data_IF_459822521530
#
_entry.id   IF_459822521530
#
_cell.length_a   1.000
_cell.length_b   1.000
_cell.length_c   1.000
_cell.angle_alpha   90.00
_cell.angle_beta   90.00
_cell.angle_gamma   90.00
#
_symmetry.space_group_name_H-M   'P 1'
#
loop_
_entity.id
_entity.type
_entity.pdbx_description
1 polymer ?
#
# COMPACT_ATOMS: atom_id res chain seq x y z
N UNK A 1 81.99 -10.47 22.38
CA UNK A 1 80.90 -11.74 21.43
C UNK A 1 79.30 -12.25 22.28
N UNK A 2 78.90 -10.48 22.08
CA UNK A 2 77.45 -10.51 22.69
C UNK A 2 76.49 -9.49 22.60
N UNK A 3 76.17 -9.32 21.34
CA UNK A 3 76.00 -8.49 20.58
C UNK A 3 74.65 -7.86 19.36
N UNK A 4 74.86 -9.90 18.73
CA UNK A 4 74.17 -9.65 18.05
C UNK A 4 73.19 -10.22 17.45
N UNK A 5 72.77 -11.07 18.92
CA UNK A 5 71.95 -11.80 18.82
C UNK A 5 70.37 -11.49 19.19
N UNK A 6 70.58 -9.79 19.74
CA UNK A 6 69.24 -9.37 19.89
C UNK A 6 68.34 -8.92 18.65
N UNK A 7 69.52 -8.10 17.35
CA UNK A 7 68.43 -7.62 16.52
C UNK A 7 67.85 -8.48 15.57
N UNK A 8 68.34 -10.02 15.22
CA UNK A 8 67.95 -10.82 14.58
C UNK A 8 66.25 -11.40 14.95
N UNK A 9 65.87 -11.01 16.63
CA UNK A 9 64.48 -11.83 17.11
C UNK A 9 63.56 -10.54 16.67
N UNK A 10 64.22 -9.07 16.72
CA UNK A 10 63.36 -7.95 16.19
C UNK A 10 62.82 -7.79 15.06
N UNK A 11 63.62 -8.44 13.82
CA UNK A 11 62.97 -8.63 12.26
C UNK A 11 62.10 -9.43 12.15
N UNK A 12 62.11 -10.63 12.63
CA UNK A 12 61.50 -11.69 12.26
C UNK A 12 59.90 -11.57 12.79
N UNK A 13 60.12 -10.51 13.96
CA UNK A 13 58.36 -9.80 15.08
C UNK A 13 57.78 -8.90 14.05
N UNK A 14 58.40 -8.07 13.34
CA UNK A 14 57.47 -7.19 12.21
C UNK A 14 57.85 -8.22 11.21
N UNK A 15 57.79 -9.00 10.51
CA UNK A 15 57.65 -9.79 8.90
C UNK A 15 56.20 -11.15 9.37
N UNK A 16 56.42 -10.90 10.53
CA UNK A 16 55.01 -11.89 10.85
C UNK A 16 53.22 -10.98 10.99
N UNK A 17 53.67 -10.04 11.01
CA UNK A 17 52.45 -8.86 11.66
C UNK A 17 52.08 -8.03 10.25
N UNK A 18 52.54 -8.83 9.19
CA UNK A 18 52.07 -7.86 7.97
C UNK A 18 51.16 -9.09 6.59
N UNK A 19 51.42 -9.94 6.99
CA UNK A 19 50.42 -11.38 6.61
C UNK A 19 49.09 -11.62 7.52
N UNK A 20 48.46 -10.99 8.17
CA UNK A 20 47.13 -11.19 8.34
C UNK A 20 46.37 -10.71 7.10
N UNK A 21 45.43 -11.01 6.70
CA UNK A 21 44.76 -10.56 5.44
C UNK A 21 43.72 -9.74 6.54
N UNK A 22 43.74 -8.66 6.02
CA UNK A 22 42.82 -7.29 6.76
C UNK A 22 41.58 -8.98 5.88
N UNK A 23 40.79 -9.15 7.00
CA UNK A 23 39.49 -9.75 6.52
C UNK A 23 39.00 -8.43 6.56
N UNK A 24 38.28 -7.63 5.52
CA UNK A 24 37.55 -6.45 5.42
C UNK A 24 36.02 -7.05 5.77
N UNK A 25 35.98 -6.85 7.15
CA UNK A 25 34.72 -7.36 7.77
C UNK A 25 33.86 -6.03 7.04
N UNK A 26 33.38 -6.39 6.31
CA UNK A 26 32.56 -5.67 5.32
C UNK A 26 31.23 -5.67 6.72
N UNK A 27 31.20 -4.85 7.48
CA UNK A 27 29.82 -4.10 8.77
C UNK A 27 29.01 -4.40 7.21
N UNK A 28 27.94 -5.03 6.86
CA UNK A 28 26.76 -4.95 7.02
C UNK A 28 26.06 -3.72 7.50
N UNK A 29 26.06 -2.37 7.38
CA UNK A 29 25.06 -1.34 7.83
C UNK A 29 24.03 -1.89 8.08
N UNK A 30 23.51 -2.46 9.52
CA UNK A 30 22.30 -2.91 9.73
C UNK A 30 21.70 -1.63 9.27
N UNK A 31 20.36 -1.47 8.11
CA UNK A 31 20.34 0.22 7.63
C UNK A 31 19.27 -0.30 9.37
N UNK A 32 19.11 1.30 9.68
CA UNK A 32 18.69 1.63 11.02
C UNK A 32 17.09 1.77 10.83
N UNK A 33 16.22 0.84 11.32
CA UNK A 33 14.56 1.27 10.97
C UNK A 33 14.68 2.35 10.95
N UNK A 34 13.37 2.26 10.20
CA UNK A 34 13.08 4.15 9.65
C UNK A 34 11.88 4.56 11.04
N UNK A 35 12.22 5.77 11.30
CA UNK A 35 11.14 6.58 12.31
C UNK A 35 9.79 6.30 11.71
N UNK A 36 9.00 6.42 12.74
CA UNK A 36 7.71 6.56 13.25
C UNK A 36 7.27 8.13 12.09
N UNK A 37 6.80 7.58 11.46
CA UNK A 37 5.87 8.82 10.89
C UNK A 37 5.22 10.12 11.58
N UNK A 38 6.15 11.34 10.79
CA UNK A 38 5.61 12.45 11.77
C UNK A 38 4.53 12.88 11.30
N UNK A 39 3.50 13.59 12.00
CA UNK A 39 2.61 14.15 11.90
C UNK A 39 3.15 15.64 11.41
N UNK A 40 2.43 15.99 9.99
CA UNK A 40 2.53 17.61 9.93
C UNK A 40 2.10 18.64 10.63
N UNK A 41 3.18 19.31 10.90
CA UNK A 41 2.53 20.61 11.40
C UNK A 41 1.89 21.28 10.20
N UNK A 42 1.00 22.48 11.10
CA UNK A 42 0.18 23.44 10.60
C UNK A 42 0.86 24.32 9.54
N UNK A 43 2.25 24.74 10.05
CA UNK A 43 2.81 25.19 9.02
C UNK A 43 3.15 24.42 7.58
N UNK A 44 3.23 23.55 7.85
CA UNK A 44 4.16 22.55 6.94
C UNK A 44 2.82 22.21 5.97
N UNK A 45 1.73 22.20 6.12
CA UNK A 45 0.65 22.30 5.36
C UNK A 45 0.33 22.75 4.49
N UNK A 46 0.54 24.18 5.04
CA UNK A 46 0.46 25.69 4.51
C UNK A 46 1.57 25.72 3.20
N UNK A 47 2.66 25.09 3.72
CA UNK A 47 3.59 24.71 2.35
C UNK A 47 3.24 23.89 1.77
N UNK A 48 2.59 22.47 1.88
CA UNK A 48 2.37 21.32 1.46
C UNK A 48 1.40 21.98 0.24
N UNK A 49 0.44 22.62 0.63
CA UNK A 49 -0.90 22.90 -0.26
C UNK A 49 -0.10 23.79 -0.88
N UNK A 50 0.86 25.18 -0.92
CA UNK A 50 1.24 25.91 -1.78
C UNK A 50 1.95 25.10 -2.84
N UNK A 51 2.70 23.73 -3.01
CA UNK A 51 3.08 23.22 -3.69
C UNK A 51 2.42 21.71 -4.22
N UNK A 52 1.24 21.49 -4.03
CA UNK A 52 0.95 20.38 -4.09
C UNK A 52 0.43 20.23 -5.38
N UNK A 53 0.62 19.16 -6.02
CA UNK A 53 0.39 18.22 -7.26
C UNK A 53 -0.57 17.59 -7.32
N UNK A 54 -1.34 17.53 -8.56
CA UNK A 54 -2.05 16.02 -8.81
C UNK A 54 -1.55 15.31 -8.80
N UNK A 55 -1.80 13.71 -7.78
CA UNK A 55 -1.44 12.34 -8.53
C UNK A 55 -2.55 11.70 -8.39
N UNK A 56 -2.07 10.38 -8.99
CA UNK A 56 -3.06 9.15 -8.88
C UNK A 56 -4.25 9.43 -10.27
N UNK A 57 -5.16 9.13 -9.81
CA UNK A 57 -5.77 9.01 -11.54
C UNK A 57 -7.46 9.60 -11.32
N UNK A 58 -8.31 10.53 -12.28
CA UNK A 58 -9.28 11.38 -11.72
C UNK A 58 -9.95 11.16 -13.09
N UNK A 59 -11.62 10.94 -12.87
CA UNK A 59 -12.34 10.83 -14.03
C UNK A 59 -13.40 11.46 -13.59
N UNK A 60 -13.89 11.95 -14.16
CA UNK A 60 -15.66 13.11 -13.98
C UNK A 60 -16.42 11.50 -14.83
N UNK A 61 -17.65 11.67 -13.82
CA UNK A 61 -18.95 10.59 -14.06
C UNK A 61 -19.83 11.83 -14.07
N UNK A 62 -20.73 11.29 -15.21
CA UNK A 62 -21.83 12.09 -15.73
C UNK A 62 -23.44 11.15 -16.26
N UNK A 63 -24.38 11.13 -15.74
CA UNK A 63 -25.90 10.35 -16.19
C UNK A 63 -26.59 11.19 -15.21
N UNK A 64 -27.81 11.58 -16.47
CA UNK A 64 -29.37 12.07 -16.36
C UNK A 64 -28.87 13.87 -15.38
N UNK A 65 -28.00 14.58 -16.02
CA UNK A 65 -26.96 15.85 -15.20
C UNK A 65 -26.86 15.28 -13.72
N UNK A 66 -26.57 14.56 -13.09
CA UNK A 66 -25.66 14.59 -12.26
C UNK A 66 -24.26 14.32 -12.48
N UNK A 67 -23.83 14.96 -11.50
CA UNK A 67 -21.96 14.69 -12.05
C UNK A 67 -21.23 14.16 -10.48
N UNK A 68 -20.06 13.04 -11.34
CA UNK A 68 -19.63 12.82 -9.84
C UNK A 68 -17.78 12.84 -10.31
N UNK A 69 -17.09 12.14 -9.20
CA UNK A 69 -15.91 12.17 -9.44
C UNK A 69 -15.52 10.62 -8.69
N UNK A 70 -14.46 9.91 -10.16
CA UNK A 70 -14.08 8.47 -9.33
C UNK A 70 -12.50 8.83 -9.43
N UNK A 71 -11.64 8.72 -8.02
CA UNK A 71 -10.44 8.96 -7.77
C UNK A 71 -9.15 7.38 -7.19
N UNK A 72 -8.64 7.09 -8.01
CA UNK A 72 -7.79 6.11 -7.46
C UNK A 72 -6.63 6.37 -7.07
N UNK A 73 -7.25 5.94 -5.79
CA UNK A 73 -6.78 6.13 -4.71
C UNK A 73 -5.51 4.70 -4.29
N UNK A 74 -4.47 5.66 -3.24
CA UNK A 74 -3.28 4.67 -2.54
C UNK A 74 -3.43 4.44 -1.30
N UNK A 75 -2.96 3.65 -0.82
CA UNK A 75 -2.98 3.19 0.71
C UNK A 75 -1.86 3.87 1.14
N UNK A 76 -0.39 4.04 0.81
CA UNK A 76 0.88 4.18 0.76
C UNK A 76 1.60 5.18 0.24
N UNK A 77 1.98 6.19 1.00
CA UNK A 77 2.15 7.35 -0.16
C UNK A 77 3.61 8.43 0.85
N UNK A 78 4.35 9.45 0.63
CA UNK A 78 5.52 10.01 1.01
C UNK A 78 4.64 11.13 1.52
N UNK A 79 4.96 11.36 2.40
CA UNK A 79 5.01 13.44 3.34
C UNK A 79 4.61 14.01 2.68
N UNK A 80 5.84 14.60 1.70
CA UNK A 80 4.85 15.40 0.49
C UNK A 80 3.86 14.93 -0.41
N UNK A 81 2.89 14.14 -0.61
CA UNK A 81 1.93 13.70 -1.43
C UNK A 81 0.92 13.85 -0.46
N UNK A 82 0.71 13.78 1.00
CA UNK A 82 -0.01 14.03 1.61
C UNK A 82 -1.34 14.74 1.22
N UNK A 83 -1.21 15.90 0.35
CA UNK A 83 -1.75 17.31 0.14
C UNK A 83 -2.24 17.00 -1.45
N UNK A 84 -3.30 16.47 -2.14
CA UNK A 84 -3.65 16.41 -3.29
C UNK A 84 -3.97 17.95 -3.88
N UNK A 85 -3.17 17.52 -5.21
CA UNK A 85 -3.20 18.89 -6.52
C UNK A 85 -4.17 19.38 -6.61
N UNK A 86 -4.34 20.76 -7.38
CA UNK A 86 -5.62 21.57 -7.68
C UNK A 86 -6.94 21.10 -8.00
N UNK A 87 -6.65 20.13 -8.74
CA UNK A 87 -8.10 19.72 -9.82
C UNK A 87 -8.33 18.76 -8.80
N UNK A 88 -7.73 17.49 -8.10
CA UNK A 88 -8.40 16.55 -7.16
C UNK A 88 -8.89 17.50 -6.13
N UNK A 89 -8.08 18.51 -5.74
CA UNK A 89 -8.84 19.42 -4.32
C UNK A 89 -10.26 20.16 -5.19
N UNK A 90 -10.42 20.42 -6.06
CA UNK A 90 -11.57 21.48 -6.41
C UNK A 90 -12.47 19.97 -6.75
N UNK A 91 -12.36 19.14 -7.35
CA UNK A 91 -13.44 18.24 -7.46
C UNK A 91 -13.97 17.38 -6.09
N UNK A 92 -13.07 17.52 -4.59
CA UNK A 92 -13.20 16.69 -3.60
C UNK A 92 -14.24 18.00 -3.02
N UNK A 93 -13.57 19.17 -3.16
CA UNK A 93 -14.60 20.34 -2.49
C UNK A 93 -15.79 20.50 -3.10
N UNK A 94 -15.90 20.04 -4.25
CA UNK A 94 -17.39 20.00 -5.03
C UNK A 94 -18.35 19.04 -4.60
N UNK A 95 -17.82 18.19 -4.09
CA UNK A 95 -18.91 17.10 -3.86
C UNK A 95 -19.01 17.18 -2.53
N UNK A 96 -20.36 16.63 -2.42
CA UNK A 96 -21.53 16.67 -1.14
C UNK A 96 -21.43 15.55 -0.59
N UNK A 97 -20.92 14.48 -1.08
CA UNK A 97 -20.77 13.18 -0.29
C UNK A 97 -19.14 12.65 -0.65
N UNK A 98 -18.59 12.35 0.40
CA UNK A 98 -17.42 11.63 -0.29
C UNK A 98 -17.26 10.32 0.10
N UNK A 99 -17.25 8.98 -0.89
CA UNK A 99 -17.58 7.63 -0.80
C UNK A 99 -15.98 7.55 -0.60
N UNK A 100 -15.50 6.35 -0.01
CA UNK A 100 -14.50 5.93 0.36
C UNK A 100 -14.79 4.23 0.53
N UNK A 101 -13.85 3.12 -0.20
CA UNK A 101 -13.73 1.62 -0.13
C UNK A 101 -14.65 1.47 1.48
N UNK A 102 -13.44 2.02 2.19
CA UNK A 102 -14.06 1.75 3.80
C UNK A 102 -13.70 3.14 4.49
N UNK A 103 -14.92 3.71 5.39
CA UNK A 103 -14.32 4.43 6.70
C UNK A 103 -13.68 4.34 7.58
N UNK A 104 -12.33 3.93 7.02
CA UNK A 104 -11.33 3.95 8.17
C UNK A 104 -11.00 4.56 9.38
N UNK A 105 -11.56 5.82 9.37
CA UNK A 105 -11.57 6.54 10.68
C UNK A 105 -13.08 6.59 11.44
N UNK A 106 -13.76 5.82 11.32
CA UNK A 106 -15.12 5.79 12.12
C UNK A 106 -14.63 4.26 13.14
N UNK A 107 -14.92 4.67 14.32
CA UNK A 107 -15.03 3.70 15.55
C UNK A 107 -15.87 2.31 14.92
N UNK A 108 -16.62 2.35 14.77
CA UNK A 108 -17.13 1.09 14.28
C UNK A 108 -17.07 -0.15 13.29
N UNK A 109 -16.10 0.85 12.19
CA UNK A 109 -15.47 0.03 11.22
C UNK A 109 -14.49 -0.63 12.03
N UNK A 110 -13.41 0.46 12.67
CA UNK A 110 -12.24 -0.10 13.69
C UNK A 110 -11.99 -1.05 14.23
N UNK A 111 -13.49 -0.80 15.16
CA UNK A 111 -14.18 -2.21 16.20
C UNK A 111 -14.39 -3.58 15.86
N UNK A 112 -15.34 -3.29 14.32
CA UNK A 112 -14.55 -4.30 13.47
C UNK A 112 -13.91 -4.90 12.92
N UNK A 113 -13.28 -4.55 12.32
CA UNK A 113 -11.67 -4.76 11.39
C UNK A 113 -10.72 -5.07 12.62
N UNK A 114 -10.66 -4.59 14.06
CA UNK A 114 -9.75 -4.79 15.02
C UNK A 114 -9.93 -6.08 15.67
N UNK A 115 -10.81 -7.21 14.94
CA UNK A 115 -10.99 -8.63 15.29
C UNK A 115 -11.43 -9.09 14.14
N UNK A 116 -10.91 -9.85 13.01
CA UNK A 116 -11.64 -10.48 12.03
C UNK A 116 -12.48 -11.37 12.68
N UNK A 117 -12.60 -12.72 13.56
CA UNK A 117 -13.11 -13.47 14.17
C UNK A 117 -14.79 -13.20 13.95
N UNK A 118 -15.07 -11.70 14.55
CA UNK A 118 -16.29 -11.05 14.11
C UNK A 118 -17.17 -10.42 12.99
N UNK A 119 -16.05 -10.75 11.60
CA UNK A 119 -16.77 -11.01 10.38
C UNK A 119 -16.50 -12.86 10.40
N UNK A 120 -16.51 -13.49 10.99
CA UNK A 120 -16.53 -14.64 10.42
C UNK A 120 -15.31 -15.30 9.70
N UNK A 121 -14.08 -14.12 9.76
CA UNK A 121 -13.13 -15.10 8.86
C UNK A 121 -12.32 -16.18 10.43
N UNK A 122 -12.23 -17.19 9.60
CA UNK A 122 -11.31 -18.93 10.21
C UNK A 122 -9.82 -18.12 11.22
N UNK A 123 -9.96 -18.24 11.96
CA UNK A 123 -8.88 -18.11 12.39
C UNK A 123 -7.24 -19.49 11.84
N UNK A 124 -6.53 -19.15 11.04
CA UNK A 124 -5.10 -19.53 10.85
C UNK A 124 -4.17 -19.70 10.91
N UNK A 125 -3.07 -20.53 11.24
CA UNK A 125 -1.98 -20.44 12.02
C UNK A 125 -1.10 -20.65 10.40
N UNK A 126 0.64 -19.69 10.99
CA UNK A 126 1.29 -20.54 10.21
C UNK A 126 2.33 -21.47 10.77
N UNK A 127 2.78 -22.80 9.46
CA UNK A 127 3.30 -24.41 9.86
C UNK A 127 4.64 -23.66 10.43
N UNK A 128 5.46 -24.44 11.30
CA UNK A 128 6.47 -23.52 11.78
C UNK A 128 7.64 -23.39 11.03
N UNK A 129 7.53 -23.90 9.68
CA UNK A 129 8.77 -23.68 8.90
C UNK A 129 8.42 -21.71 8.14
N UNK A 130 7.11 -21.76 7.92
CA UNK A 130 6.47 -20.19 7.51
C UNK A 130 7.00 -19.42 8.64
N UNK A 131 6.13 -20.03 9.71
CA UNK A 131 6.35 -19.37 10.79
C UNK A 131 7.98 -18.24 11.16
N UNK A 132 8.55 -19.04 11.35
CA UNK A 132 10.20 -18.99 11.43
C UNK A 132 10.54 -18.18 10.44
N UNK A 133 10.05 -18.81 9.20
CA UNK A 133 10.71 -17.30 8.03
C UNK A 133 10.00 -15.81 7.80
N UNK A 134 8.41 -15.89 8.04
CA UNK A 134 7.56 -14.51 8.53
C UNK A 134 8.48 -13.52 9.90
N UNK A 135 8.78 -14.48 10.72
CA UNK A 135 9.99 -13.98 12.24
C UNK A 135 10.58 -13.49 11.50
N UNK A 136 11.80 -13.86 10.76
CA UNK A 136 13.00 -13.80 9.86
C UNK A 136 12.63 -12.41 9.26
N UNK A 137 11.52 -12.06 8.17
CA UNK A 137 11.52 -10.79 7.57
C UNK A 137 11.10 -10.15 8.29
N UNK A 138 10.19 -10.43 9.48
CA UNK A 138 9.52 -9.55 10.06
C UNK A 138 10.81 -8.31 10.93
N UNK A 139 11.90 -9.12 11.36
CA UNK A 139 12.62 -8.41 12.49
C UNK A 139 13.61 -7.63 11.34
N UNK A 140 13.83 -8.08 10.25
CA UNK A 140 14.43 -7.72 8.80
C UNK A 140 13.84 -6.38 8.22
N UNK A 141 12.93 -6.20 8.40
CA UNK A 141 11.67 -4.98 7.84
C UNK A 141 11.10 -4.12 9.43
N UNK A 142 12.12 -4.66 10.58
CA UNK A 142 11.69 -3.65 11.67
C UNK A 142 10.05 -3.89 12.36
N UNK A 143 9.38 -5.01 11.30
CA UNK A 143 8.27 -5.32 11.94
C UNK A 143 8.13 -5.56 13.59
N UNK A 144 6.85 -5.31 13.99
CA UNK A 144 6.90 -6.18 15.87
C UNK A 144 6.45 -7.33 15.81
N UNK A 145 7.51 -7.96 15.72
CA UNK A 145 7.12 -10.10 15.85
C UNK A 145 5.75 -10.24 16.73
N UNK A 146 5.71 -9.38 18.09
CA UNK A 146 5.01 -10.48 19.00
C UNK A 146 3.90 -9.24 18.36
N UNK A 147 3.83 -8.54 17.74
CA UNK A 147 2.11 -8.05 17.14
C UNK A 147 1.80 -9.12 16.25
N UNK A 148 2.44 -9.83 15.48
CA UNK A 148 2.17 -10.67 14.31
C UNK A 148 1.49 -11.55 14.38
N UNK A 149 1.87 -12.26 15.99
CA UNK A 149 1.99 -13.46 16.39
C UNK A 149 0.28 -13.86 15.93
N UNK A 150 -0.62 -13.04 16.46
CA UNK A 150 -1.88 -13.72 16.63
C UNK A 150 -2.56 -12.96 15.13
N UNK A 151 -1.91 -12.51 14.06
CA UNK A 151 -2.80 -12.29 12.75
C UNK A 151 -2.92 -13.65 12.29
N UNK A 152 -3.63 -12.99 11.11
CA UNK A 152 -4.25 -14.63 10.39
C UNK A 152 -3.18 -13.54 9.42
N UNK A 153 -2.40 -15.21 8.73
CA UNK A 153 -0.95 -15.33 7.88
C UNK A 153 -1.43 -14.42 7.02
N UNK A 154 -2.01 -14.04 5.61
CA UNK A 154 -2.32 -12.95 5.41
C UNK A 154 -2.25 -11.40 5.68
N UNK A 155 -2.62 -10.87 6.92
CA UNK A 155 -2.53 -9.86 7.83
C UNK A 155 -0.69 -10.10 7.77
N UNK A 156 -0.76 -11.07 8.20
CA UNK A 156 1.09 -11.10 8.38
C UNK A 156 1.89 -10.53 7.62
N UNK A 157 1.33 -11.26 6.03
CA UNK A 157 2.45 -10.63 5.27
C UNK A 157 2.26 -9.23 4.95
N UNK A 158 1.18 -8.60 4.66
CA UNK A 158 0.79 -7.65 4.72
C UNK A 158 1.13 -6.21 5.28
N UNK A 159 1.51 -6.63 6.63
CA UNK A 159 1.89 -6.05 7.85
C UNK A 159 3.53 -5.88 7.50
N UNK A 160 4.56 -7.27 7.38
CA UNK A 160 5.99 -7.06 7.11
C UNK A 160 6.05 -6.18 5.61
N UNK A 161 5.19 -6.34 4.38
CA UNK A 161 4.89 -5.51 3.34
C UNK A 161 4.76 -4.02 3.56
N UNK A 162 4.16 -3.39 4.62
CA UNK A 162 4.29 -1.58 4.77
C UNK A 162 5.33 -1.79 5.87
N UNK A 163 5.57 -2.42 5.94
CA UNK A 163 6.99 -2.26 7.12
C UNK A 163 7.95 -2.16 6.46
N UNK A 164 8.07 -3.20 5.28
CA UNK A 164 9.49 -2.90 4.18
C UNK A 164 8.54 -2.00 3.00
N UNK A 165 7.73 -1.45 3.15
CA UNK A 165 7.54 -0.20 2.12
C UNK A 165 8.28 1.14 2.65
N UNK A 166 8.38 1.43 4.12
CA UNK A 166 9.35 2.36 4.80
C UNK A 166 10.55 2.81 4.45
N UNK A 167 11.45 1.45 4.31
CA UNK A 167 13.01 2.08 3.63
C UNK A 167 13.01 2.70 2.40
N UNK A 168 11.62 2.54 1.59
CA UNK A 168 11.51 3.74 0.60
C UNK A 168 11.05 4.96 0.84
N UNK A 169 10.67 5.56 2.19
CA UNK A 169 9.85 6.33 2.74
C UNK A 169 8.26 6.31 2.24
N UNK A 170 7.87 5.33 2.14
CA UNK A 170 6.03 5.30 1.86
C UNK A 170 5.55 4.56 3.19
N UNK A 171 4.26 5.52 3.80
CA UNK A 171 3.92 5.13 4.62
C UNK A 171 2.28 5.30 4.99
N UNK A 172 1.27 4.30 5.47
CA UNK A 172 -0.15 4.26 5.37
C UNK A 172 -0.39 5.93 5.76
N UNK A 173 0.07 6.61 6.82
CA UNK A 173 -0.34 7.65 7.58
C UNK A 173 -0.32 8.83 6.26
N UNK A 174 0.29 8.62 5.37
CA UNK A 174 0.36 10.09 4.34
C UNK A 174 -0.27 8.84 2.98
N UNK A 175 -0.46 7.92 2.86
CA UNK A 175 -2.05 7.27 1.82
C UNK A 175 -2.41 8.28 1.25
N UNK A 176 -3.12 8.36 0.22
CA UNK A 176 -4.55 9.57 0.00
C UNK A 176 -5.61 9.13 0.79
N UNK A 177 -6.44 7.77 1.46
CA UNK A 177 -7.19 7.81 2.20
C UNK A 177 -7.34 8.24 3.23
N UNK A 178 -6.42 8.06 4.00
CA UNK A 178 -6.07 8.79 5.09
C UNK A 178 -6.51 10.35 5.04
N UNK A 179 -5.83 11.09 4.25
CA UNK A 179 -6.28 12.81 3.76
C UNK A 179 -7.64 12.73 3.75
N UNK A 180 -8.11 11.80 2.48
CA UNK A 180 -9.59 12.07 2.25
C UNK A 180 -10.60 11.89 3.23
N UNK A 181 -10.02 10.99 4.28
CA UNK A 181 -11.09 10.92 5.11
C UNK A 181 -11.02 11.74 6.69
N UNK A 182 -9.93 12.15 6.59
CA UNK A 182 -9.54 13.41 7.78
C UNK A 182 -10.04 15.05 6.89
N UNK A 183 -9.55 15.18 5.93
CA UNK A 183 -10.30 16.22 4.77
C UNK A 183 -11.61 16.49 4.78
N UNK A 184 -12.47 15.40 5.17
CA UNK A 184 -14.15 15.20 4.61
C UNK A 184 -14.88 15.47 6.31
N UNK A 185 -14.37 15.09 7.10
CA UNK A 185 -14.78 15.10 8.63
C UNK A 185 -14.15 16.33 9.10
N UNK A 186 -13.03 17.51 8.80
CA UNK A 186 -12.73 18.62 9.15
C UNK A 186 -13.52 19.77 8.59
N UNK A 187 -14.22 19.01 7.18
CA UNK A 187 -14.60 19.97 6.12
C UNK A 187 -16.43 19.81 6.30
N UNK A 188 -16.98 18.90 7.55
CA UNK A 188 -18.35 18.44 7.97
C UNK A 188 -18.94 17.82 6.51
N UNK A 189 -17.96 16.97 5.50
CA UNK A 189 -18.72 16.30 4.26
C UNK A 189 -19.45 15.22 5.11
N UNK A 190 -20.49 14.76 4.35
CA UNK A 190 -21.16 12.92 4.49
C UNK A 190 -19.95 12.38 3.79
N UNK A 191 -19.70 11.14 4.77
CA UNK A 191 -18.96 10.09 4.22
C UNK A 191 -19.66 8.62 4.70
N UNK A 192 -19.41 8.13 2.95
CA UNK A 192 -19.80 6.46 2.90
C UNK A 192 -18.79 5.80 2.58
N UNK A 193 -19.22 4.56 3.32
CA UNK A 193 -18.45 3.38 2.62
C UNK A 193 -18.77 2.95 1.62
N UNK A 194 -17.87 2.42 1.04
CA UNK A 194 -18.87 1.51 -0.85
C UNK A 194 -19.24 0.38 -0.31
N UNK A 195 -17.97 -0.63 0.63
CA UNK A 195 -18.02 -1.67 1.18
C UNK A 195 -18.59 -1.89 2.62
N UNK A 196 -18.43 -2.55 2.80
CA UNK A 196 -18.53 -3.58 4.70
C UNK A 196 -17.15 -4.17 4.97
N UNK A 197 -16.90 -3.45 6.10
CA UNK A 197 -15.87 -4.31 6.94
C UNK A 197 -16.16 -5.73 6.56
N UNK A 198 -16.80 -6.87 6.51
CA UNK A 198 -16.97 -8.22 6.32
C UNK A 198 -16.67 -8.53 4.84
N UNK A 199 -17.52 -8.06 3.54
CA UNK A 199 -16.85 -7.80 2.24
C UNK A 199 -15.42 -7.65 2.18
N UNK A 200 -14.92 -6.64 2.43
CA UNK A 200 -13.51 -5.72 2.40
C UNK A 200 -12.61 -7.44 3.05
N UNK A 201 -13.09 -7.74 4.31
CA UNK A 201 -11.92 -8.62 4.82
C UNK A 201 -12.23 -10.21 4.64
N UNK A 202 -13.29 -10.44 3.66
CA UNK A 202 -13.22 -11.65 3.03
C UNK A 202 -12.72 -11.60 1.89
N UNK A 203 -12.80 -10.68 1.01
CA UNK A 203 -11.88 -10.56 -0.14
C UNK A 203 -10.39 -10.77 0.27
N UNK A 204 -9.93 -10.09 1.36
CA UNK A 204 -8.60 -10.07 1.91
C UNK A 204 -7.97 -11.51 2.20
N UNK A 205 -8.93 -12.17 3.32
CA UNK A 205 -8.58 -13.10 4.47
C UNK A 205 -9.00 -14.14 3.90
N UNK A 206 -9.97 -14.93 3.84
CA UNK A 206 -10.56 -15.81 2.95
C UNK A 206 -10.19 -16.80 2.14
N UNK A 207 -10.02 -17.94 2.29
CA UNK A 207 -9.88 -18.92 0.91
C UNK A 207 -9.84 -20.78 1.35
N UNK A 208 -9.12 -21.39 0.79
CA UNK A 208 -8.82 -22.49 1.63
C UNK A 208 -7.58 -22.50 1.95
N UNK A 209 -7.28 -23.12 3.70
CA UNK A 209 -5.80 -23.10 4.23
C UNK A 209 -4.58 -23.36 3.48
N UNK A 210 -4.66 -24.32 2.63
CA UNK A 210 -3.60 -24.52 1.59
C UNK A 210 -2.93 -23.33 0.48
N UNK A 211 -4.39 -22.95 0.10
CA UNK A 211 -3.78 -21.39 -1.30
C UNK A 211 -3.48 -20.49 0.02
N UNK A 212 -4.16 -19.87 0.46
CA UNK A 212 -3.30 -19.19 2.00
C UNK A 212 -2.23 -18.75 2.14
N UNK A 213 -1.83 -20.51 2.91
CA UNK A 213 -0.50 -20.56 3.16
C UNK A 213 0.53 -20.30 1.68
N UNK A 214 0.22 -20.79 0.51
CA UNK A 214 1.25 -20.66 -1.00
C UNK A 214 0.88 -19.41 -1.03
N UNK A 215 0.38 -18.83 -1.05
CA UNK A 215 0.15 -17.20 -1.28
C UNK A 215 1.20 -16.41 -0.06
N UNK A 216 1.22 -16.76 1.38
CA UNK A 216 1.99 -16.55 2.13
C UNK A 216 3.73 -16.65 1.87
N UNK A 217 3.64 -18.14 1.51
CA UNK A 217 5.25 -18.45 0.99
C UNK A 217 5.32 -18.00 -0.33
N UNK A 218 4.92 -17.53 -1.42
CA UNK A 218 4.98 -17.21 -2.34
C UNK A 218 5.72 -15.61 -1.87
N UNK A 219 4.86 -14.58 -1.21
CA UNK A 219 4.74 -13.48 -0.49
C UNK A 219 6.55 -13.54 0.31
N UNK A 220 6.52 -13.83 0.43
CA UNK A 220 8.00 -14.24 1.89
C UNK A 220 9.10 -14.57 1.11
N UNK A 221 9.07 -15.30 -0.11
CA UNK A 221 10.03 -15.20 -1.17
C UNK A 221 10.72 -14.11 -2.05
N UNK A 222 9.64 -13.34 -2.12
CA UNK A 222 9.49 -11.72 -2.90
C UNK A 222 10.64 -10.96 -2.03
N UNK A 223 10.34 -11.05 -0.72
CA UNK A 223 11.15 -10.43 0.61
C UNK A 223 13.01 -10.97 0.33
N UNK A 224 13.48 -12.35 -0.42
CA UNK A 224 14.52 -12.78 -0.25
C UNK A 224 15.46 -12.25 -1.45
N UNK A 225 14.38 -11.80 -2.48
CA UNK A 225 15.09 -11.31 -3.81
C UNK A 225 15.06 -9.62 -3.99
N UNK A 226 14.63 -9.05 -2.81
CA UNK A 226 14.31 -7.35 -2.88
C UNK A 226 13.08 -7.00 -4.08
N UNK A 227 12.78 -8.30 -4.46
CA UNK A 227 11.24 -7.90 -5.82
C UNK A 227 10.18 -7.53 -5.04
N UNK A 228 9.81 -7.52 -4.05
CA UNK A 228 8.84 -7.08 -3.33
C UNK A 228 8.88 -5.88 -3.04
N UNK A 229 9.91 -4.44 -2.85
CA UNK A 229 9.88 -3.42 -2.38
C UNK A 229 10.12 -2.68 -3.85
N UNK A 230 10.85 -3.53 -4.60
CA UNK A 230 11.23 -2.45 -5.97
C UNK A 230 9.35 -3.03 -6.85
N UNK A 231 8.68 -3.66 -6.60
CA UNK A 231 7.41 -3.80 -7.20
C UNK A 231 5.97 -2.53 -6.31
N UNK A 232 6.43 -2.98 -5.45
CA UNK A 232 5.77 -1.59 -4.72
C UNK A 232 6.12 -0.70 -5.11
N UNK A 233 7.87 0.02 -5.48
CA UNK A 233 8.06 1.12 -5.92
C UNK A 233 7.38 1.58 -6.76
N UNK A 234 7.31 0.54 -7.57
CA UNK A 234 7.19 0.79 -9.42
C UNK A 234 5.25 0.54 -9.36
N UNK A 235 4.64 0.29 -8.22
CA UNK A 235 3.58 0.53 -8.62
C UNK A 235 2.75 2.27 -7.96
N UNK A 236 3.84 2.40 -7.07
CA UNK A 236 3.00 4.09 -6.41
C UNK A 236 3.82 4.74 -7.11
N UNK A 237 5.18 4.67 -8.24
CA UNK A 237 5.71 5.63 -8.83
C UNK A 237 4.77 5.56 -10.43
N UNK A 238 3.82 4.65 -11.19
CA UNK A 238 3.23 4.86 -11.78
C UNK A 238 1.66 5.81 -11.27
N UNK A 239 1.55 5.74 -10.03
CA UNK A 239 0.54 6.30 -10.01
C UNK A 239 0.85 7.95 -9.33
N UNK A 240 2.14 7.66 -8.95
CA UNK A 240 2.32 9.07 -8.17
C UNK A 240 3.00 9.74 -9.68
N UNK A 241 3.26 9.23 -11.13
CA UNK A 241 3.88 10.27 -12.00
C UNK A 241 2.51 9.71 -13.33
N UNK A 242 1.26 9.77 -12.94
CA UNK A 242 0.39 9.17 -13.32
C UNK A 242 0.00 8.16 -14.78
N UNK A 243 1.28 7.28 -14.68
CA UNK A 243 1.51 6.26 -15.56
C UNK A 243 0.44 5.16 -15.91
N UNK A 244 -0.92 5.91 -16.22
CA UNK A 244 -1.83 4.66 -16.38
C UNK A 244 -1.60 3.66 -16.79
N UNK A 245 -0.55 3.50 -17.94
CA UNK A 245 -0.13 2.71 -19.52
C UNK A 245 1.14 1.65 -18.65
N UNK A 246 1.54 1.92 -17.60
CA UNK A 246 2.12 1.24 -16.78
C UNK A 246 1.45 0.60 -15.66
N UNK A 247 0.63 1.31 -15.56
CA UNK A 247 -0.72 0.66 -13.95
C UNK A 247 -1.36 -0.37 -14.91
N UNK A 248 -1.60 0.15 -15.90
CA UNK A 248 -2.63 -1.18 -17.14
C UNK A 248 -1.52 -2.63 -17.12
N UNK A 249 -0.17 -2.54 -17.06
CA UNK A 249 0.58 -3.39 -17.63
C UNK A 249 0.60 -4.52 -16.17
N UNK A 250 0.17 -3.92 -15.18
CA UNK A 250 0.41 -4.45 -13.56
C UNK A 250 0.36 -5.77 -13.78
N UNK A 251 -0.50 -6.69 -14.01
CA UNK A 251 -0.39 -8.14 -14.22
C UNK A 251 0.46 -8.65 -15.12
N UNK A 252 1.64 -7.93 -16.24
CA UNK A 252 2.55 -8.57 -16.77
C UNK A 252 3.90 -8.44 -15.36
N UNK A 253 4.06 -7.31 -14.70
CA UNK A 253 5.12 -6.90 -14.33
C UNK A 253 5.73 -7.37 -12.86
N UNK A 254 4.07 -7.82 -11.91
CA UNK A 254 3.60 -7.93 -10.74
C UNK A 254 4.20 -9.41 -10.16
N UNK A 255 5.32 -9.68 -9.78
CA UNK A 255 5.50 -11.11 -9.28
C UNK A 255 4.41 -11.39 -8.83
N UNK A 256 3.65 -11.15 -8.16
CA UNK A 256 2.55 -11.54 -6.80
C UNK A 256 1.10 -11.99 -8.04
N UNK A 257 1.47 -12.34 -9.16
CA UNK A 257 0.48 -13.04 -9.99
C UNK A 257 1.12 -14.55 -10.91
N UNK A 258 2.41 -14.89 -10.33
CA UNK A 258 2.88 -16.26 -11.06
C UNK A 258 2.51 -17.30 -10.86
N UNK A 259 1.56 -17.77 -9.90
CA UNK A 259 1.02 -18.98 -9.39
C UNK A 259 -0.76 -18.57 -9.93
N UNK A 260 -1.19 -19.95 -10.24
CA UNK A 260 -2.39 -20.29 -10.62
C UNK A 260 -3.46 -19.19 -9.08
N UNK A 261 -2.88 -19.75 -7.77
CA UNK A 261 -3.62 -18.91 -6.70
C UNK A 261 -3.22 -17.93 -6.50
N UNK A 262 -2.08 -16.97 -6.76
CA UNK A 262 -2.03 -15.83 -6.85
C UNK A 262 -2.71 -15.08 -7.96
N UNK A 263 -3.15 -15.66 -9.13
CA UNK A 263 -3.72 -14.92 -10.02
C UNK A 263 -5.17 -15.43 -9.63
N UNK A 264 -6.15 -16.24 -8.96
CA UNK A 264 -6.98 -16.56 -8.00
C UNK A 264 -7.44 -15.52 -7.25
N UNK A 265 -6.41 -15.19 -5.95
CA UNK A 265 -6.26 -14.19 -4.85
C UNK A 265 -6.50 -12.68 -5.54
N UNK A 266 -5.89 -12.19 -6.18
CA UNK A 266 -5.38 -11.38 -7.09
C UNK A 266 -6.88 -10.61 -7.66
N UNK A 267 -7.74 -11.63 -8.54
CA UNK A 267 -8.50 -11.47 -8.90
C UNK A 267 -10.08 -11.22 -8.07
N UNK A 268 -9.89 -12.28 -7.11
CA UNK A 268 -11.29 -11.94 -5.96
C UNK A 268 -10.53 -10.79 -5.01
N UNK A 269 -9.62 -10.29 -4.63
CA UNK A 269 -8.72 -9.10 -4.36
C UNK A 269 -9.59 -7.69 -4.71
N UNK A 270 -9.54 -7.83 -6.37
CA UNK A 270 -9.40 -6.69 -7.21
C UNK A 270 -10.81 -6.70 -8.12
N UNK A 271 -11.16 -7.52 -8.99
CA UNK A 271 -12.20 -7.86 -9.93
C UNK A 271 -13.65 -8.14 -9.79
N UNK A 272 -13.29 -9.23 -8.88
CA UNK A 272 -14.76 -9.22 -8.08
C UNK A 272 -15.42 -8.46 -6.78
N UNK A 273 -14.81 -7.79 -7.03
CA UNK A 273 -15.18 -6.34 -5.82
C UNK A 273 -15.64 -5.34 -7.05
N UNK A 274 -15.00 -5.16 -8.00
CA UNK A 274 -15.69 -3.74 -8.82
C UNK A 274 -16.94 -4.06 -9.17
N UNK A 275 -17.85 -5.03 -9.41
CA UNK A 275 -19.36 -4.55 -9.82
C UNK A 275 -19.55 -4.60 -8.12
N UNK A 276 -19.55 -4.22 -7.10
CA UNK A 276 -20.07 -4.28 -6.15
C UNK A 276 -19.85 -2.51 -6.08
N UNK A 277 -18.41 -1.87 -5.46
CA UNK A 277 -17.86 -0.54 -5.93
C UNK A 277 -18.49 0.12 -6.74
N UNK A 278 -18.46 -0.09 -8.11
CA UNK A 278 -19.47 0.31 -9.06
C UNK A 278 -21.02 0.40 -8.73
N UNK A 279 -22.02 -0.53 -8.40
CA UNK A 279 -22.85 -0.56 -7.82
C UNK A 279 -23.57 0.30 -6.80
N UNK A 280 -22.25 0.42 -5.85
CA UNK A 280 -22.42 1.64 -4.39
C UNK A 280 -22.48 2.91 -4.88
N UNK A 281 -21.42 3.31 -5.82
CA UNK A 281 -21.39 4.63 -6.45
C UNK A 281 -22.54 4.94 -7.45
N UNK A 282 -22.90 3.99 -8.26
CA UNK A 282 -24.46 4.56 -8.49
C UNK A 282 -25.30 4.28 -7.72
N UNK A 283 -25.33 4.11 -6.69
CA UNK A 283 -27.00 4.02 -5.79
C UNK A 283 -26.43 5.97 -5.22
N UNK A 284 -25.46 5.98 -4.83
CA UNK A 284 -24.97 6.97 -4.19
C UNK A 284 -25.21 8.19 -5.07
N UNK A 285 -25.49 8.19 -6.80
CA UNK A 285 -25.20 9.09 -7.49
C UNK A 285 -26.02 9.40 -7.88
N UNK A 286 -27.25 8.56 -7.86
CA UNK A 286 -28.84 8.64 -7.85
C UNK A 286 -29.56 9.67 -6.76
N UNK A 287 -29.25 10.29 -5.94
CA UNK A 287 -29.74 11.00 -4.94
C UNK A 287 -29.02 12.59 -5.34
N UNK A 288 -29.15 13.23 -6.66
CA UNK A 288 -28.69 14.42 -7.18
C UNK A 288 -27.59 14.89 -6.93
N UNK A 289 -26.73 14.62 -5.54
CA UNK A 289 -25.21 14.93 -4.90
C UNK A 289 -24.31 14.33 -5.62
N UNK A 290 -23.24 15.22 -5.93
CA UNK A 290 -21.75 15.01 -6.27
C UNK A 290 -21.29 14.50 -5.40
N UNK A 291 -20.62 13.56 -6.06
CA UNK A 291 -20.48 12.29 -5.02
C UNK A 291 -18.34 12.48 -5.66
N UNK A 292 -17.95 12.61 -4.72
CA UNK A 292 -16.39 12.09 -5.21
C UNK A 292 -15.88 10.39 -4.40
N UNK A 293 -15.88 9.62 -5.14
CA UNK A 293 -15.44 8.05 -4.84
C UNK A 293 -14.14 8.37 -4.82
N UNK A 294 -13.49 7.31 -3.71
CA UNK A 294 -12.20 7.16 -4.12
C UNK A 294 -11.46 5.38 -3.40
N UNK A 295 -11.82 5.00 -4.45
CA UNK A 295 -11.35 3.67 -4.56
C UNK A 295 -9.30 3.11 -5.01
N UNK A 296 -9.18 2.16 -4.38
CA UNK A 296 -7.30 1.46 -4.89
C UNK A 296 -7.64 1.87 -6.37
N UNK A 297 -6.07 2.56 -7.06
CA UNK A 297 -5.76 2.47 -8.63
C UNK A 297 -6.42 1.23 -8.72
N UNK A 298 -5.84 0.00 -8.21
CA UNK A 298 -5.64 -1.14 -9.15
C UNK A 298 -7.43 -1.46 -9.64
N UNK A 299 -8.30 -1.00 -8.50
CA UNK A 299 -10.07 -0.88 -9.50
C UNK A 299 -9.90 -0.23 -10.77
N UNK A 300 -8.89 0.68 -11.03
CA UNK A 300 -9.57 1.41 -12.27
C UNK A 300 -8.61 0.94 -13.43
N UNK A 301 -7.86 -0.57 -13.74
CA UNK A 301 -7.67 -1.00 -14.85
C UNK A 301 -8.48 -1.94 -14.97
N UNK A 302 -7.89 -2.56 -16.06
CA UNK A 302 -8.49 -4.34 -16.45
C UNK A 302 -9.58 -4.13 -17.24
N UNK A 303 -10.54 -5.44 -17.61
CA UNK A 303 -11.45 -5.42 -18.35
C UNK A 303 -12.55 -5.20 -17.78
N UNK A 304 -12.71 -5.52 -16.03
CA UNK A 304 -13.63 -5.12 -14.99
C UNK A 304 -13.58 -3.81 -14.15
N UNK A 305 -12.69 -2.56 -14.89
CA UNK A 305 -12.37 -1.79 -14.30
C UNK A 305 -13.41 -1.11 -13.54
N UNK A 306 -13.40 -0.38 -12.63
CA UNK A 306 -14.82 0.26 -11.84
C UNK A 306 -15.61 1.41 -13.77
N UNK A 307 -14.80 2.25 -13.77
CA UNK A 307 -14.71 3.45 -14.65
C UNK A 307 -15.74 2.57 -15.67
N UNK A 308 -15.44 1.38 -16.36
CA UNK A 308 -15.58 0.51 -17.56
C UNK A 308 -17.24 0.09 -16.88
N UNK A 309 -17.53 -0.01 -15.86
CA UNK A 309 -18.32 -0.71 -15.27
C UNK A 309 -19.73 0.19 -15.38
N UNK A 310 -19.33 1.38 -14.69
CA UNK A 310 -19.86 2.75 -14.56
C UNK A 310 -20.59 3.17 -16.39
N UNK A 311 -19.57 3.20 -16.88
CA UNK A 311 -19.82 3.11 -18.55
C UNK A 311 -20.73 2.19 -19.01
N UNK A 312 -21.10 0.74 -18.98
CA UNK A 312 -21.44 -0.04 -19.10
C UNK A 312 -23.08 0.57 -18.26
N UNK A 313 -22.99 1.12 -17.14
CA UNK A 313 -24.86 1.51 -16.46
C UNK A 313 -24.90 2.77 -17.29
N UNK A 314 -24.22 3.29 -17.91
CA UNK A 314 -24.74 4.42 -18.93
C UNK A 314 -24.33 5.29 -18.53
N UNK A 315 -23.12 5.70 -17.85
CA UNK A 315 -22.57 7.21 -17.55
C UNK A 315 -21.48 7.44 -18.81
N UNK A 316 -21.14 8.61 -18.67
CA UNK A 316 -20.26 9.26 -19.73
C UNK A 316 -18.72 9.06 -18.47
N UNK A 317 -18.31 8.59 -18.97
CA UNK A 317 -16.65 8.81 -18.09
C UNK A 317 -15.42 9.71 -18.74
N UNK A 318 -15.14 10.50 -18.21
CA UNK A 318 -13.85 11.09 -18.95
C UNK A 318 -12.91 11.21 -18.04
N UNK A 319 -11.49 11.22 -18.19
CA UNK A 319 -10.37 11.34 -17.84
C UNK A 319 -10.04 12.82 -17.37
N UNK A 320 -9.98 13.19 -16.29
CA UNK A 320 -9.45 14.81 -15.86
C UNK A 320 -7.90 14.75 -16.03
N UNK A 321 -7.85 15.81 -17.19
CA UNK A 321 -6.21 15.53 -17.25
C UNK A 321 -5.50 16.89 -16.61
N UNK A 322 -4.19 16.34 -16.23
CA UNK A 322 -3.75 16.79 -15.09
C UNK A 322 -2.83 17.84 -15.94
N UNK A 323 -2.26 19.17 -14.78
CA UNK A 323 -1.01 19.84 -15.88
C UNK A 323 -0.10 19.25 -15.46
N UNK A 324 1.00 19.21 -16.50
CA UNK A 324 2.53 18.68 -16.59
C UNK A 324 3.25 18.66 -14.73
N UNK A 325 3.94 17.98 -14.46
CA UNK A 325 4.28 17.84 -13.24
C UNK A 325 5.90 18.59 -13.45
#
# INVERSE_FOLDING_TARGET
MRENSAKWLLALVLIVTLLIPSAVYSQQKTSACPPPPATPTADEIQTMLKRAQDRGFLWKYEKNGNTGYLYGSIHLGRRDWIVPGPKTMAALRSAGVIALELDILDPEVQYQLSDPSRLGIKKLTLPPPLKLHMESVAKRVCAPVEALKDLHPLMQLITVTIHDARFSGLEMAYGSEMFLAGFSRGAKKRIESLETPQLQMHALLSGEDQEILEIVKSGLALFETGSYRAQTERLINAWATRDLDDLQRYGEWCECMITETDRKYMKGLIDDRNPHLAASIDKLSRDGRTVFAAVGSLHMIGPNAVPKLLEKMGYRIERVEFDKL
#
